data_IF_231693006619
#
_entry.id   IF_231693006619
#
_cell.length_a   1.000
_cell.length_b   1.000
_cell.length_c   1.000
_cell.angle_alpha   90.00
_cell.angle_beta   90.00
_cell.angle_gamma   90.00
#
_symmetry.space_group_name_H-M   'P 1'
#
loop_
_entity.id
_entity.type
_entity.pdbx_description
1 polymer ?
#
# COMPACT_ATOMS: atom_id res chain seq x y z
N UNK A 1 -13.15 6.40 -13.17
CA UNK A 1 -12.97 5.93 -11.78
C UNK A 1 -13.90 4.06 -12.36
N UNK A 2 -15.06 3.97 -12.39
CA UNK A 2 -15.89 2.98 -12.40
C UNK A 2 -15.78 2.07 -12.98
N UNK A 3 -15.54 2.20 -14.45
CA UNK A 3 -14.86 0.88 -15.40
C UNK A 3 -13.60 0.16 -14.62
N UNK A 4 -12.72 0.92 -14.01
CA UNK A 4 -11.52 0.53 -13.62
C UNK A 4 -11.63 -0.25 -12.52
N UNK A 5 -12.83 -0.08 -11.29
CA UNK A 5 -12.77 -0.58 -10.43
C UNK A 5 -14.12 -2.12 -10.70
N UNK A 6 -14.34 -1.92 -11.80
CA UNK A 6 -15.08 -3.30 -12.00
C UNK A 6 -14.28 -4.54 -12.69
N UNK A 7 -13.27 -3.62 -13.03
CA UNK A 7 -11.68 -4.61 -13.53
C UNK A 7 -11.09 -5.38 -12.50
N UNK A 8 -11.17 -5.02 -11.29
CA UNK A 8 -10.72 -5.23 -9.28
C UNK A 8 -11.14 -6.49 -9.09
N UNK A 9 -10.51 -7.77 -9.22
CA UNK A 9 -11.27 -8.56 -8.64
C UNK A 9 -11.15 -8.46 -6.93
N UNK A 10 -10.41 -8.14 -6.47
CA UNK A 10 -10.46 -7.93 -4.69
C UNK A 10 -9.08 -6.81 -4.05
N UNK A 11 -9.83 -6.48 -3.12
CA UNK A 11 -9.49 -5.50 -2.74
C UNK A 11 -8.31 -6.59 -1.31
N UNK A 12 -7.17 -5.95 -1.51
CA UNK A 12 -6.62 -7.02 -0.02
C UNK A 12 -5.60 -5.92 0.54
N UNK A 13 -5.86 -6.19 2.37
CA UNK A 13 -4.72 -5.21 3.24
C UNK A 13 -3.51 -5.94 2.88
N UNK A 14 -2.17 -5.11 3.39
CA UNK A 14 -1.06 -5.49 2.78
C UNK A 14 -0.37 -4.19 3.81
N UNK A 15 0.79 -4.86 4.38
CA UNK A 15 2.22 -3.71 4.46
C UNK A 15 3.04 -4.19 2.99
N UNK A 16 3.65 -2.85 2.85
CA UNK A 16 4.34 -2.70 2.17
C UNK A 16 5.72 -2.35 2.88
N UNK A 17 7.06 -3.13 2.54
CA UNK A 17 8.42 -2.74 3.23
C UNK A 17 9.54 -2.11 2.38
N UNK A 18 9.22 -0.72 1.98
CA UNK A 18 10.16 -0.31 1.17
C UNK A 18 12.06 -0.09 1.97
N UNK A 19 12.64 -0.74 1.05
CA UNK A 19 13.92 -0.57 1.52
C UNK A 19 14.73 0.27 0.23
N UNK A 20 15.77 1.21 0.26
CA UNK A 20 16.47 1.81 -0.47
C UNK A 20 17.72 1.25 -0.72
N UNK A 21 18.51 1.04 -1.49
CA UNK A 21 19.74 0.96 -2.04
C UNK A 21 21.10 2.44 -1.49
N UNK A 22 20.21 3.83 -1.34
CA UNK A 22 20.71 4.78 -1.25
C UNK A 22 21.05 5.11 0.69
N UNK A 23 21.67 5.33 1.26
CA UNK A 23 21.78 5.67 2.76
C UNK A 23 20.89 6.70 2.90
N UNK A 24 20.96 8.25 1.73
CA UNK A 24 19.87 9.33 2.11
C UNK A 24 19.37 9.05 0.93
N UNK A 25 18.17 8.00 1.12
CA UNK A 25 17.05 8.06 0.12
C UNK A 25 16.51 9.30 -0.21
N UNK A 26 15.91 10.52 1.27
CA UNK A 26 15.71 11.23 1.58
C UNK A 26 15.97 12.29 0.81
N UNK A 27 17.36 12.51 0.73
CA UNK A 27 17.73 13.38 -0.24
C UNK A 27 18.00 13.14 -1.80
N UNK A 28 17.40 11.49 -2.41
CA UNK A 28 18.32 10.91 -3.46
C UNK A 28 16.88 11.84 -4.55
N UNK A 29 17.30 12.44 -5.53
CA UNK A 29 16.68 12.94 -7.01
C UNK A 29 15.75 12.16 -7.44
N UNK A 30 14.78 12.48 -8.71
CA UNK A 30 14.11 11.57 -9.54
C UNK A 30 14.84 10.47 -9.86
N UNK A 31 16.04 11.02 -10.64
CA UNK A 31 16.45 9.44 -11.04
C UNK A 31 16.92 8.40 -10.52
N UNK A 32 17.87 8.92 -9.09
CA UNK A 32 17.93 7.66 -8.34
C UNK A 32 16.63 7.09 -7.91
N UNK A 33 15.62 7.90 -7.64
CA UNK A 33 14.51 6.77 -6.73
C UNK A 33 14.29 6.29 -8.38
N UNK A 34 14.04 6.75 -9.59
CA UNK A 34 13.58 5.35 -10.84
C UNK A 34 14.81 4.42 -10.83
N UNK A 35 16.00 4.75 -10.73
CA UNK A 35 17.25 3.59 -10.24
C UNK A 35 16.91 2.78 -9.77
N UNK A 36 16.44 3.05 -8.13
CA UNK A 36 15.78 2.19 -7.07
C UNK A 36 14.83 1.63 -6.95
N UNK A 37 14.24 1.74 -8.38
CA UNK A 37 12.61 1.12 -7.91
C UNK A 37 11.62 1.91 -6.99
N UNK A 38 12.14 3.18 -6.71
CA UNK A 38 11.00 3.85 -5.89
C UNK A 38 11.64 3.05 -4.36
N UNK A 39 12.38 2.56 -4.01
CA UNK A 39 13.05 2.03 -2.72
C UNK A 39 12.02 0.22 -2.94
N UNK A 40 10.84 0.19 -3.56
CA UNK A 40 9.95 -1.36 -3.46
C UNK A 40 11.09 -2.44 -3.15
N UNK A 41 11.24 -2.99 -2.09
CA UNK A 41 11.44 -4.23 -1.31
C UNK A 41 10.00 -5.42 -1.84
N UNK A 42 9.94 -5.12 -0.43
CA UNK A 42 8.73 -6.41 0.39
C UNK A 42 6.98 -5.87 0.00
N UNK A 43 6.19 -6.73 -0.28
CA UNK A 43 5.15 -6.98 0.54
C UNK A 43 4.41 -8.00 1.18
N UNK A 44 3.69 -7.70 2.20
CA UNK A 44 3.23 -9.03 3.08
C UNK A 44 1.32 -8.70 2.15
N UNK A 45 1.28 -9.35 2.12
CA UNK A 45 -0.06 -9.20 1.66
C UNK A 45 -0.79 -10.05 2.69
N UNK A 46 -1.71 -9.52 2.71
CA UNK A 46 -3.17 -10.02 3.93
C UNK A 46 -4.03 -10.70 3.26
N UNK A 47 -5.30 -10.38 4.54
CA UNK A 47 -6.30 -11.29 3.48
C UNK A 47 -7.29 -10.53 2.56
N UNK A 48 -7.88 -10.92 1.97
CA UNK A 48 -9.08 -10.24 1.05
C UNK A 48 -10.16 -9.31 1.86
N UNK A 49 -10.38 -8.29 1.53
CA UNK A 49 -11.67 -7.73 2.44
C UNK A 49 -13.16 -8.29 1.74
N UNK A 50 -13.58 -8.31 2.63
CA UNK A 50 -15.15 -8.24 2.18
C UNK A 50 -15.69 -7.14 1.17
N UNK A 51 -16.64 -7.89 0.46
CA UNK A 51 -16.74 -7.42 -1.27
C UNK A 51 -17.58 -6.11 -0.75
N UNK A 52 -18.11 -5.83 0.98
CA UNK A 52 -18.40 -4.32 1.00
C UNK A 52 -17.66 -3.31 0.53
N UNK A 53 -16.26 -3.71 0.54
CA UNK A 53 -15.21 -2.56 0.35
C UNK A 53 -15.57 -1.60 -1.23
N UNK A 54 -16.54 -2.20 -2.12
CA UNK A 54 -16.65 -1.64 -3.17
C UNK A 54 -17.65 -0.45 -2.63
N UNK A 55 -18.63 -0.42 -1.76
CA UNK A 55 -19.73 0.38 -1.34
C UNK A 55 -19.04 1.18 0.37
N UNK A 56 -17.99 1.48 0.38
CA UNK A 56 -17.37 1.46 1.41
C UNK A 56 -16.81 3.25 1.22
N UNK A 57 -17.06 4.03 1.97
CA UNK A 57 -15.82 5.10 1.42
C UNK A 57 -14.23 4.95 2.03
N UNK A 58 -13.46 4.36 1.06
CA UNK A 58 -12.14 4.42 1.53
C UNK A 58 -11.53 5.53 1.91
N UNK A 59 -11.58 6.35 1.57
CA UNK A 59 -10.96 7.86 2.04
C UNK A 59 -11.06 7.34 3.21
N UNK A 60 -12.37 7.84 4.22
CA UNK A 60 -12.52 7.53 5.80
C UNK A 60 -12.66 6.23 6.43
N UNK A 61 -12.02 5.23 5.68
CA UNK A 61 -11.48 4.01 6.83
C UNK A 61 -9.69 4.43 7.15
N UNK A 62 -10.08 4.20 8.26
CA UNK A 62 -9.11 4.03 9.37
C UNK A 62 -8.06 2.75 9.28
N UNK A 63 -6.73 2.84 9.72
CA UNK A 63 -5.94 2.48 9.74
C UNK A 63 -5.30 2.41 10.70
N UNK A 64 -4.28 1.49 11.60
CA UNK A 64 -3.68 1.79 12.68
C UNK A 64 -2.74 0.71 12.76
N UNK A 65 -1.25 0.95 13.09
CA UNK A 65 -0.24 0.22 12.75
C UNK A 65 0.04 0.04 14.10
N UNK A 66 0.90 -1.12 14.71
CA UNK A 66 0.99 -1.91 15.99
C UNK A 66 2.83 -2.21 15.89
N UNK A 67 3.50 -1.95 17.16
CA UNK A 67 5.06 -2.48 16.98
C UNK A 67 4.49 -3.77 18.61
N UNK A 68 4.60 -4.94 18.28
CA UNK A 68 3.90 -5.50 19.48
C UNK A 68 2.59 -5.33 19.85
N UNK A 69 2.70 -4.70 21.15
CA UNK A 69 1.48 -4.11 21.60
C UNK A 69 1.35 -2.43 21.85
N UNK A 70 2.34 -2.24 21.16
CA UNK A 70 2.56 -0.67 20.76
C UNK A 70 1.79 -0.08 19.73
N UNK A 71 0.78 1.39 19.70
CA UNK A 71 0.42 1.85 18.13
C UNK A 71 1.52 2.90 18.16
N UNK A 72 2.19 2.46 16.66
CA UNK A 72 3.17 3.30 16.32
C UNK A 72 2.84 4.42 14.94
N UNK A 73 1.61 4.34 14.54
CA UNK A 73 1.07 4.81 13.57
C UNK A 73 -0.29 4.60 13.69
N UNK A 74 -0.75 5.76 12.93
CA UNK A 74 -2.57 5.78 12.70
C UNK A 74 -2.48 6.45 11.43
N UNK A 75 -3.44 6.32 10.26
CA UNK A 75 -3.81 6.75 9.10
C UNK A 75 -5.54 6.93 8.29
N UNK A 76 -4.89 7.01 7.59
CA UNK A 76 -6.64 6.70 6.98
C UNK A 76 -6.84 6.48 5.55
N UNK A 77 -7.47 6.22 4.66
CA UNK A 77 -7.37 5.57 3.19
C UNK A 77 -7.02 7.05 2.19
N UNK A 78 -7.41 8.62 3.19
CA UNK A 78 -7.77 9.49 2.17
C UNK A 78 -5.73 10.04 2.03
N UNK A 79 -4.90 9.64 2.84
CA UNK A 79 -3.62 9.83 2.88
C UNK A 79 -3.34 9.17 1.55
N UNK A 80 -3.99 8.11 0.72
CA UNK A 80 -3.37 7.59 -0.43
C UNK A 80 -4.41 8.25 -1.42
N UNK A 81 -3.67 9.59 -1.91
CA UNK A 81 -4.05 10.63 -2.61
C UNK A 81 -5.88 10.81 -2.99
N UNK A 82 -6.41 11.24 -1.74
CA UNK A 82 -7.44 11.58 -1.42
C UNK A 82 -8.38 10.16 -1.38
N UNK A 83 -8.40 8.65 -2.13
CA UNK A 83 -8.70 7.66 -2.00
C UNK A 83 -7.89 6.83 -2.72
N UNK A 84 -7.35 5.83 -2.39
CA UNK A 84 -6.71 4.54 -2.87
C UNK A 84 -7.09 4.13 -4.33
N UNK A 85 -8.78 4.30 -4.61
CA UNK A 85 -9.05 4.28 -5.86
C UNK A 85 -8.61 5.06 -7.05
N UNK A 86 -8.29 6.08 -6.71
CA UNK A 86 -7.39 6.82 -7.33
C UNK A 86 -6.20 6.81 -7.74
N UNK A 87 -5.25 6.20 -7.37
CA UNK A 87 -3.88 5.83 -7.51
C UNK A 87 -4.03 5.04 -8.79
N UNK A 88 -4.98 4.12 -8.35
CA UNK A 88 -5.05 2.77 -9.46
C UNK A 88 -5.78 3.26 -10.42
N UNK A 89 -6.82 3.76 -10.41
CA UNK A 89 -6.86 4.40 -11.87
C UNK A 89 -6.57 5.56 -12.66
N UNK A 90 -5.33 6.46 -11.74
CA UNK A 90 -4.65 6.93 -12.67
C UNK A 90 -3.25 5.76 -13.62
N UNK A 91 -2.69 5.02 -12.41
CA UNK A 91 -2.13 4.06 -13.27
C UNK A 91 -2.33 3.14 -14.47
N UNK A 92 -3.79 2.75 -14.03
CA UNK A 92 -4.46 2.34 -15.52
C UNK A 92 -5.24 2.79 -16.87
N UNK A 93 -4.91 4.50 -16.76
CA UNK A 93 -5.41 4.98 -17.80
C UNK A 93 -3.46 5.79 -18.17
N UNK A 94 -2.79 5.91 -17.47
CA UNK A 94 -1.42 5.72 -17.79
C UNK A 94 -0.76 4.77 -18.37
N UNK A 95 -0.40 3.56 -17.72
CA UNK A 95 -0.29 2.52 -18.98
C UNK A 95 -1.06 2.41 -20.17
N UNK A 96 -2.38 2.63 -20.16
CA UNK A 96 -3.22 2.53 -21.35
C UNK A 96 -2.77 3.75 -22.59
N UNK A 97 -2.05 4.86 -22.05
CA UNK A 97 -1.86 6.10 -23.17
C UNK A 97 -0.53 5.59 -23.27
N UNK A 98 0.80 4.86 -22.87
CA UNK A 98 1.83 4.38 -23.01
C UNK A 98 1.55 2.85 -23.72
N UNK A 99 -0.14 2.50 -24.79
CA UNK A 99 -0.45 1.31 -24.81
C UNK A 99 -0.07 0.41 -24.30
N UNK A 100 0.17 0.18 -22.73
CA UNK A 100 0.59 -1.22 -22.24
C UNK A 100 -1.14 -0.87 -20.85
N UNK A 101 -1.20 -2.06 -20.20
CA UNK A 101 -2.42 -2.30 -19.49
C UNK A 101 -2.11 -3.46 -18.38
N UNK A 102 -3.13 -3.41 -17.61
CA UNK A 102 -2.59 -4.39 -16.67
C UNK A 102 -3.78 -5.63 -16.89
N UNK A 103 -3.22 -6.79 -16.17
CA UNK A 103 -2.96 -7.62 -16.46
C UNK A 103 -3.91 -8.42 -15.32
N UNK A 104 -5.04 -9.84 -15.37
CA UNK A 104 -5.68 -10.76 -14.47
C UNK A 104 -4.61 -10.99 -13.73
N UNK A 105 -4.69 -10.86 -12.43
CA UNK A 105 -3.63 -11.51 -11.80
C UNK A 105 -2.55 -10.81 -10.57
N UNK A 106 -2.65 -9.85 -11.86
CA UNK A 106 -1.71 -8.41 -11.42
C UNK A 106 -1.92 -7.49 -9.48
N UNK A 107 -0.88 -7.63 -8.83
CA UNK A 107 -1.44 -6.61 -7.49
C UNK A 107 -0.63 -5.58 -7.82
N UNK A 108 -2.09 -4.61 -7.10
CA UNK A 108 -1.10 -3.21 -7.50
C UNK A 108 -1.26 -2.73 -6.01
N UNK A 109 -0.20 -1.72 -5.58
CA UNK A 109 -0.33 -1.17 -4.40
C UNK A 109 -0.32 0.17 -5.15
N UNK A 110 -1.59 0.56 -3.89
CA UNK A 110 -2.24 1.75 -4.59
C UNK A 110 -1.28 3.34 -3.69
N UNK A 111 -0.53 2.88 -2.32
CA UNK A 111 0.24 4.08 -1.65
C UNK A 111 -0.09 3.44 0.17
N UNK A 112 0.63 4.22 0.74
CA UNK A 112 0.83 4.45 1.95
C UNK A 112 -0.57 5.07 2.75
N UNK A 113 -1.71 4.31 3.66
CA UNK A 113 -2.16 5.19 4.53
C UNK A 113 -1.72 5.30 5.81
N UNK A 114 -0.18 5.39 6.27
CA UNK A 114 0.46 5.73 7.51
C UNK A 114 1.43 6.69 7.24
N UNK A 115 2.34 7.22 7.64
CA UNK A 115 3.46 7.45 7.79
C UNK A 115 4.57 6.41 8.07
N UNK A 116 5.42 6.03 7.39
CA UNK A 116 6.20 4.49 7.03
C UNK A 116 7.08 4.69 8.83
N UNK A 117 6.85 3.14 8.85
CA UNK A 117 7.57 3.37 10.12
C UNK A 117 8.63 3.00 10.09
N UNK A 118 9.95 3.08 10.82
CA UNK A 118 10.92 2.09 10.65
C UNK A 118 10.76 1.07 11.47
N UNK A 119 11.97 0.29 10.69
CA UNK A 119 11.43 -1.53 11.64
C UNK A 119 13.23 -2.18 11.90
N UNK A 120 13.52 -2.73 12.47
CA UNK A 120 14.51 -3.16 13.01
C UNK A 120 14.48 -5.00 13.19
N UNK A 121 15.10 -5.43 13.05
CA UNK A 121 15.50 -7.27 13.29
C UNK A 121 14.67 -7.15 14.85
N UNK A 122 13.71 -8.27 14.86
CA UNK A 122 12.53 -8.74 15.90
C UNK A 122 11.68 -8.13 15.99
N UNK A 123 11.32 -7.32 15.79
CA UNK A 123 10.17 -5.93 15.42
C UNK A 123 8.77 -7.36 14.88
N UNK A 124 8.08 -7.26 15.66
CA UNK A 124 6.64 -7.67 15.22
C UNK A 124 5.85 -6.54 15.18
N UNK A 125 5.16 -6.21 13.51
CA UNK A 125 4.53 -4.91 13.01
C UNK A 125 2.97 -5.65 12.70
N UNK A 126 1.78 -4.94 12.81
CA UNK A 126 0.19 -5.47 12.63
C UNK A 126 0.00 -4.54 12.28
N UNK A 127 -0.70 -4.13 10.84
CA UNK A 127 -1.51 -3.01 10.28
C UNK A 127 -2.88 -4.05 10.22
N UNK A 128 -3.87 -2.91 10.87
CA UNK A 128 -5.17 -3.19 11.37
C UNK A 128 -6.09 -1.92 10.75
N UNK A 129 -6.78 -2.85 9.74
CA UNK A 129 -7.94 -2.12 9.13
C UNK A 129 -9.26 -2.36 9.07
N UNK A 130 -9.49 -2.43 10.03
CA UNK A 130 -11.14 -2.73 10.97
C UNK A 130 -11.92 -3.75 10.23
N UNK A 131 -12.87 -3.84 9.68
CA UNK A 131 -13.62 -4.75 9.52
C UNK A 131 -12.69 -5.17 7.87
N UNK A 132 -11.89 -4.63 7.23
CA UNK A 132 -11.29 -5.24 6.07
C UNK A 132 -10.20 -6.20 6.53
N UNK A 133 -9.70 -6.39 7.85
CA UNK A 133 -8.83 -7.53 8.78
C UNK A 133 -7.35 -6.70 8.56
N UNK A 134 -6.56 -7.97 9.14
CA UNK A 134 -5.46 -7.55 9.39
C UNK A 134 -4.52 -8.14 9.37
N UNK A 135 -2.95 -7.52 8.67
CA UNK A 135 -1.50 -8.26 8.25
C UNK A 135 -0.79 -7.77 9.17
N UNK A 136 0.04 -8.89 9.51
CA UNK A 136 1.03 -8.97 10.54
C UNK A 136 2.49 -9.49 9.82
N UNK A 137 3.56 -9.37 10.28
CA UNK A 137 4.62 -9.40 9.90
C UNK A 137 5.77 -9.43 11.15
N UNK A 138 6.70 -9.81 10.76
CA UNK A 138 8.07 -10.30 11.49
C UNK A 138 9.10 -10.24 11.02
N UNK A 139 10.01 -9.15 11.63
CA UNK A 139 11.38 -8.87 11.01
C UNK A 139 12.22 -9.82 11.61
N UNK A 140 12.95 -10.66 10.60
CA UNK A 140 14.24 -11.29 10.97
C UNK A 140 15.37 -10.35 11.19
N UNK A 141 16.62 -10.96 11.28
CA UNK A 141 17.90 -10.84 11.43
C UNK A 141 18.40 -11.65 10.05
#
# INVERSE_FOLDING_TARGET
MSHVMDCVAGLHVAIEVPNSRYVDFAGAGEAQLIADFACACYVVLGPRAPEAWRHTDLSQHAVTVSRGNEIVATGAGANVLGDPRLGLTWLANELLSQGQQLKAGEIVMTGTCVVPVPVAAGDVMTADFGSFGQVRTRFKA
#
